data_IF_831294904759
#
_entry.id   IF_831294904759
#
_cell.length_a   1.000
_cell.length_b   1.000
_cell.length_c   1.000
_cell.angle_alpha   90.00
_cell.angle_beta   90.00
_cell.angle_gamma   90.00
#
_symmetry.space_group_name_H-M   'P 1'
#
loop_
_entity.id
_entity.type
_entity.pdbx_description
1 polymer ?
#
# COMPACT_ATOMS: atom_id res chain seq x y z
N UNK A 1 -13.49 -2.58 -22.48
CA UNK A 1 -12.18 -1.40 -21.68
C UNK A 1 -11.56 -1.58 -21.69
N UNK A 2 -10.35 -1.28 -21.96
CA UNK A 2 -9.02 -1.12 -21.92
C UNK A 2 -8.54 -0.35 -19.88
N UNK A 3 -7.56 -1.41 -19.24
CA UNK A 3 -7.23 -1.08 -17.78
C UNK A 3 -6.02 -0.70 -17.81
N UNK A 4 -5.49 0.02 -18.79
CA UNK A 4 -3.84 0.44 -18.62
C UNK A 4 -3.67 1.10 -17.60
N UNK A 5 -4.39 2.48 -17.39
CA UNK A 5 -4.30 3.61 -16.46
C UNK A 5 -4.28 3.40 -15.26
N UNK A 6 -5.47 2.23 -14.28
CA UNK A 6 -5.73 1.78 -13.10
C UNK A 6 -4.06 0.74 -13.14
N UNK A 7 -3.57 0.02 -13.66
CA UNK A 7 -2.57 -0.80 -13.76
C UNK A 7 -1.31 0.40 -13.48
N UNK A 8 -1.10 1.09 -14.33
CA UNK A 8 0.15 1.92 -13.96
C UNK A 8 0.00 3.15 -12.66
N UNK A 9 -1.12 3.43 -12.13
CA UNK A 9 -1.02 4.19 -10.98
C UNK A 9 -0.93 2.59 -9.73
N UNK A 10 -1.49 0.78 -9.99
CA UNK A 10 -1.46 0.58 -9.05
C UNK A 10 0.55 0.21 -8.67
N UNK A 11 1.12 0.28 -10.06
CA UNK A 11 2.32 -0.19 -10.46
C UNK A 11 3.13 1.32 -9.28
N UNK A 12 2.82 2.07 -9.68
CA UNK A 12 3.34 3.29 -9.25
C UNK A 12 2.95 3.45 -7.86
N UNK A 13 1.95 3.18 -7.26
CA UNK A 13 2.08 3.07 -5.85
C UNK A 13 2.45 1.48 -5.09
N UNK A 14 2.19 0.92 -5.31
CA UNK A 14 3.39 -0.14 -5.41
C UNK A 14 5.08 0.05 -5.10
N UNK A 15 5.33 0.44 -6.14
CA UNK A 15 7.13 0.75 -6.43
C UNK A 15 6.81 1.63 -5.41
N UNK A 16 6.31 3.10 -5.17
CA UNK A 16 6.12 3.83 -3.75
C UNK A 16 6.11 3.36 -2.52
N UNK A 17 5.55 2.59 -2.42
CA UNK A 17 5.34 1.46 -0.98
C UNK A 17 6.44 0.80 -0.68
N UNK A 18 7.19 -0.04 -2.21
CA UNK A 18 8.33 -0.44 -1.49
C UNK A 18 9.84 0.35 -0.69
N UNK A 19 9.98 1.46 -1.83
CA UNK A 19 10.44 2.61 -1.34
C UNK A 19 10.55 3.05 -0.38
N UNK A 20 9.10 3.73 0.53
CA UNK A 20 8.78 3.76 1.34
C UNK A 20 9.17 2.36 2.59
N UNK A 21 9.29 1.43 2.34
CA UNK A 21 9.40 0.48 3.26
C UNK A 21 10.83 0.36 3.62
N UNK A 22 11.38 0.52 2.24
CA UNK A 22 12.93 0.30 2.46
C UNK A 22 13.72 1.22 3.12
N UNK A 23 13.14 2.70 2.52
CA UNK A 23 13.93 3.62 3.78
C UNK A 23 12.97 3.76 5.19
N UNK A 24 11.78 3.30 5.40
CA UNK A 24 11.83 2.84 6.96
C UNK A 24 12.51 2.02 7.61
N UNK A 25 13.03 0.80 7.29
CA UNK A 25 14.11 -0.47 7.41
C UNK A 25 15.63 0.58 7.74
N UNK A 26 16.18 0.94 6.61
CA UNK A 26 17.27 1.09 6.38
C UNK A 26 17.94 2.85 6.71
N UNK A 27 16.93 3.56 6.67
CA UNK A 27 17.18 5.03 6.71
C UNK A 27 16.93 5.26 8.82
N UNK A 28 15.18 5.12 8.43
CA UNK A 28 14.96 5.61 9.61
C UNK A 28 15.38 4.64 11.13
N UNK A 29 15.13 2.73 10.75
CA UNK A 29 15.65 1.88 11.87
C UNK A 29 17.02 2.42 12.10
N UNK A 30 18.04 2.73 11.40
CA UNK A 30 19.39 2.73 11.35
C UNK A 30 19.67 4.04 12.21
N UNK A 31 19.23 4.97 12.16
CA UNK A 31 18.70 6.45 12.85
C UNK A 31 18.47 6.32 14.02
N UNK A 32 17.50 5.65 14.52
CA UNK A 32 16.88 5.41 15.67
C UNK A 32 18.39 4.24 16.58
N UNK A 33 18.20 3.46 15.76
CA UNK A 33 19.55 2.08 16.32
C UNK A 33 20.67 3.34 16.72
N UNK A 34 21.14 4.57 16.10
CA UNK A 34 22.35 5.26 16.85
C UNK A 34 21.75 6.47 17.56
N UNK A 35 20.59 6.88 17.70
CA UNK A 35 20.53 7.83 18.42
C UNK A 35 20.47 6.64 20.22
N UNK A 36 20.17 5.62 20.16
CA UNK A 36 20.14 4.85 20.87
C UNK A 36 21.49 4.44 21.85
N UNK A 37 22.73 4.97 20.89
CA UNK A 37 24.07 4.18 21.52
C UNK A 37 24.66 6.01 22.11
N UNK A 38 24.21 7.18 21.66
CA UNK A 38 24.68 8.41 21.84
C UNK A 38 23.91 8.80 23.49
N UNK A 39 24.06 7.57 24.19
CA UNK A 39 23.17 8.10 26.08
C UNK A 39 24.66 8.61 26.68
N UNK A 40 25.09 9.47 26.88
CA UNK A 40 26.33 9.97 27.18
C UNK A 40 25.71 10.87 28.27
N UNK A 41 26.26 10.29 29.58
CA UNK A 41 25.51 11.50 30.57
C UNK A 41 24.70 11.04 31.63
N UNK A 42 24.00 9.63 31.26
CA UNK A 42 22.85 9.08 32.14
C UNK A 42 23.07 7.99 33.03
N UNK A 43 22.84 7.97 33.92
CA UNK A 43 22.65 7.19 35.26
C UNK A 43 22.56 5.53 34.77
N UNK A 44 23.22 4.54 35.01
CA UNK A 44 22.98 3.04 34.32
C UNK A 44 21.38 3.09 34.52
N UNK A 45 20.61 2.94 35.20
CA UNK A 45 19.20 2.81 35.86
C UNK A 45 18.59 3.75 34.21
N UNK A 46 18.65 4.49 34.00
CA UNK A 46 18.58 5.36 32.76
C UNK A 46 18.36 5.44 31.75
N UNK A 47 20.30 4.94 31.45
CA UNK A 47 21.01 4.45 30.59
C UNK A 47 20.11 2.93 29.17
N UNK A 48 19.99 1.62 30.69
CA UNK A 48 19.03 0.90 30.48
C UNK A 48 17.94 0.94 29.53
N UNK A 49 17.00 1.88 30.74
CA UNK A 49 15.47 2.13 29.94
C UNK A 49 15.27 2.49 28.44
N UNK A 50 16.23 3.90 28.38
CA UNK A 50 16.64 4.23 27.57
C UNK A 50 17.01 2.98 25.85
N UNK A 51 18.12 2.80 26.20
CA UNK A 51 18.01 1.16 25.37
C UNK A 51 16.78 0.33 24.89
N UNK A 52 16.45 0.11 26.03
CA UNK A 52 15.16 -0.95 26.27
C UNK A 52 13.85 -0.56 25.00
N UNK A 53 13.74 1.00 25.50
CA UNK A 53 12.72 1.80 24.66
C UNK A 53 13.43 2.07 23.51
N UNK A 54 14.70 2.47 22.80
CA UNK A 54 15.27 2.56 21.44
C UNK A 54 14.82 0.84 20.82
N UNK A 55 15.75 0.17 21.57
CA UNK A 55 15.35 -1.59 20.70
C UNK A 55 13.95 -1.93 20.20
N UNK A 56 13.09 -1.25 21.14
CA UNK A 56 11.54 -1.16 20.94
C UNK A 56 10.95 -0.30 19.80
N UNK A 57 11.68 0.71 20.12
CA UNK A 57 10.84 1.22 18.40
C UNK A 57 11.60 0.97 17.83
N UNK A 58 12.66 0.72 17.23
CA UNK A 58 13.45 -0.04 16.26
C UNK A 58 12.66 -1.38 15.98
N UNK A 59 12.59 -2.05 16.47
CA UNK A 59 11.65 -2.78 16.18
C UNK A 59 10.45 -2.84 15.46
N UNK A 60 9.84 -1.81 16.25
CA UNK A 60 8.29 -1.74 15.42
C UNK A 60 9.06 -0.99 14.07
N UNK A 61 9.69 -0.01 14.02
CA UNK A 61 10.22 0.44 12.74
C UNK A 61 10.49 -0.71 11.63
N UNK A 62 10.97 -1.47 12.09
CA UNK A 62 11.51 -2.50 11.13
C UNK A 62 10.68 -3.27 10.82
N UNK A 63 10.05 -4.04 11.44
CA UNK A 63 7.92 -4.21 11.49
C UNK A 63 7.13 -3.57 10.14
N UNK A 64 7.37 -2.37 10.98
CA UNK A 64 6.21 -1.69 9.56
C UNK A 64 6.96 -1.77 8.38
N UNK A 65 8.18 -1.26 8.48
CA UNK A 65 8.72 -1.39 6.97
C UNK A 65 8.65 -2.62 6.09
N UNK A 66 8.90 -3.33 6.78
CA UNK A 66 9.09 -4.90 6.35
C UNK A 66 7.38 -5.39 5.94
N UNK A 67 6.31 -4.66 6.63
CA UNK A 67 5.31 -4.76 6.34
C UNK A 67 4.33 -3.89 4.94
N UNK A 68 5.24 -2.45 4.54
CA UNK A 68 4.91 -2.02 3.69
C UNK A 68 5.46 -2.62 2.76
N UNK A 69 6.85 -3.19 2.40
CA UNK A 69 7.20 -3.87 1.59
C UNK A 69 6.51 -5.20 1.05
N UNK A 70 6.27 -5.68 2.44
CA UNK A 70 4.75 -6.80 1.45
C UNK A 70 3.75 -6.91 0.94
N UNK A 71 3.18 -5.64 1.20
CA UNK A 71 1.84 -5.25 0.71
C UNK A 71 2.04 -4.42 -0.70
N UNK A 72 3.28 -3.72 -0.96
CA UNK A 72 3.90 -3.42 -2.20
C UNK A 72 4.78 -4.68 -3.32
N UNK A 73 4.76 -5.95 -2.73
CA UNK A 73 4.55 -6.91 -3.35
C UNK A 73 3.22 -7.51 -3.80
N UNK A 74 2.48 -7.78 -2.85
CA UNK A 74 0.97 -8.04 -3.46
C UNK A 74 -0.03 -7.42 -4.08
N UNK A 75 0.70 -5.90 -4.09
CA UNK A 75 -0.22 -5.35 -4.56
C UNK A 75 0.41 -5.83 -6.24
N UNK A 76 1.73 -5.49 -6.72
CA UNK A 76 2.05 -5.77 -8.01
C UNK A 76 1.63 -7.45 -8.20
N UNK A 77 1.93 -8.16 -7.65
CA UNK A 77 1.22 -9.32 -7.61
C UNK A 77 -0.67 -9.27 -8.35
N UNK A 78 -1.25 -8.96 -7.73
CA UNK A 78 -2.36 -8.29 -7.65
C UNK A 78 -3.40 -8.05 -8.93
N UNK A 79 -2.09 -6.80 -9.09
CA UNK A 79 -2.40 -6.13 -10.57
C UNK A 79 -2.23 -6.90 -11.78
N UNK A 80 -1.06 -7.27 -11.29
CA UNK A 80 -0.77 -8.64 -12.76
C UNK A 80 -1.47 -9.93 -13.27
N UNK A 81 -1.77 -10.42 -12.08
CA UNK A 81 -2.75 -11.78 -11.90
C UNK A 81 -3.89 -11.45 -12.16
N UNK A 82 -5.04 -10.13 -11.38
CA UNK A 82 -6.11 -10.44 -11.56
C UNK A 82 -6.69 -8.99 -12.43
N UNK A 83 -5.95 -8.04 -13.09
CA UNK A 83 -6.20 -6.70 -13.18
C UNK A 83 -6.19 -6.98 -14.80
N UNK A 84 -6.79 -7.96 -15.85
CA UNK A 84 -6.95 -7.91 -16.73
C UNK A 84 -7.82 -7.09 -17.98
N UNK A 85 -7.70 -7.29 -18.94
CA UNK A 85 -9.28 -6.72 -19.67
C UNK A 85 -9.97 -7.15 -19.69
N UNK A 86 -11.32 -6.28 -19.53
CA UNK A 86 -12.81 -6.91 -19.43
C UNK A 86 -12.96 -7.84 -18.25
N UNK A 87 -11.92 -7.95 -17.00
CA UNK A 87 -12.42 -8.51 -15.66
C UNK A 87 -13.27 -7.53 -15.18
N UNK A 88 -14.27 -7.81 -14.80
CA UNK A 88 -15.97 -7.96 -14.38
C UNK A 88 -15.34 -8.21 -12.51
N UNK A 89 -14.59 -8.15 -11.54
CA UNK A 89 -14.89 -7.94 -10.07
C UNK A 89 -14.82 -6.85 -9.20
N UNK A 90 -15.29 -6.98 -8.42
CA UNK A 90 -15.78 -5.95 -7.17
C UNK A 90 -14.49 -6.11 -6.25
N UNK A 91 -14.21 -7.25 -5.61
CA UNK A 91 -13.15 -7.30 -4.56
C UNK A 91 -11.87 -6.98 -4.81
N UNK A 92 -11.22 -6.53 -6.32
CA UNK A 92 -9.95 -5.71 -6.57
C UNK A 92 -10.18 -4.43 -6.60
N UNK A 93 -10.82 -3.84 -6.69
CA UNK A 93 -10.99 -2.58 -6.91
C UNK A 93 -11.33 -1.96 -5.33
N UNK A 94 -11.95 -2.59 -4.45
CA UNK A 94 -12.40 -2.38 -2.90
C UNK A 94 -11.64 -2.36 -2.15
N UNK A 95 -10.65 -3.73 -2.80
CA UNK A 95 -9.12 -3.90 -2.05
C UNK A 95 -8.24 -2.79 -2.10
N UNK A 96 -7.84 -2.32 -3.15
CA UNK A 96 -7.48 -1.16 -3.34
C UNK A 96 -7.81 0.72 -2.63
N UNK A 97 -9.61 0.56 -2.61
CA UNK A 97 -10.06 1.17 -1.73
C UNK A 97 -9.28 1.04 -0.45
N UNK A 98 -9.38 -0.25 0.29
CA UNK A 98 -8.78 -0.41 1.58
C UNK A 98 -7.33 -0.11 1.89
N UNK A 99 -6.55 -0.34 0.70
CA UNK A 99 -5.33 0.33 0.65
C UNK A 99 -5.07 1.29 0.57
N UNK A 100 -5.58 2.48 -0.08
CA UNK A 100 -5.93 3.90 -0.23
C UNK A 100 -6.23 4.29 1.77
N UNK A 101 -7.23 3.70 1.96
CA UNK A 101 -7.98 4.07 3.77
C UNK A 101 -7.01 4.12 4.47
N UNK A 102 -6.04 2.79 4.58
CA UNK A 102 -5.08 2.40 5.12
C UNK A 102 -3.70 3.40 4.79
N UNK A 103 -3.54 3.45 3.86
CA UNK A 103 -2.30 5.12 3.48
C UNK A 103 -3.04 5.96 4.11
N UNK A 104 -4.26 6.36 4.27
CA UNK A 104 -4.34 7.79 4.98
C UNK A 104 -3.98 7.61 6.77
N UNK A 105 -4.26 6.40 7.44
CA UNK A 105 -3.91 6.39 8.61
C UNK A 105 -2.29 6.12 8.79
N UNK A 106 -1.42 5.82 7.86
CA UNK A 106 0.18 6.05 7.89
C UNK A 106 0.51 7.57 7.52
N UNK A 107 -0.73 8.22 6.84
CA UNK A 107 -0.27 9.98 6.18
C UNK A 107 0.60 9.64 5.27
N UNK A 108 0.55 8.14 4.23
CA UNK A 108 1.16 8.46 3.02
C UNK A 108 0.28 8.78 1.94
N UNK A 109 0.81 9.98 1.83
CA UNK A 109 0.28 10.88 0.74
C UNK A 109 -0.02 10.06 -0.72
N UNK A 110 1.48 10.10 -1.08
CA UNK A 110 1.36 9.33 -2.71
C UNK A 110 0.62 8.16 -2.88
N UNK A 111 0.30 7.18 -2.12
CA UNK A 111 -0.46 6.17 -2.15
C UNK A 111 -2.05 6.42 -1.84
N UNK A 112 -2.35 7.27 -1.14
CA UNK A 112 -3.69 7.58 -1.14
C UNK A 112 -4.12 7.94 -2.35
N UNK A 113 -3.42 8.87 -3.05
CA UNK A 113 -4.26 9.40 -4.15
C UNK A 113 -4.34 8.37 -5.26
N UNK A 114 -3.11 7.33 -5.48
CA UNK A 114 -2.71 6.32 -6.63
C UNK A 114 -3.50 5.08 -6.21
N UNK A 115 -4.06 4.66 -4.86
CA UNK A 115 -4.92 3.69 -4.90
C UNK A 115 -6.25 3.77 -4.43
N UNK A 116 -6.73 5.14 -4.17
CA UNK A 116 -8.03 5.73 -4.39
C UNK A 116 -8.85 6.32 -5.89
N UNK A 117 -7.63 6.88 -6.64
CA UNK A 117 -8.40 7.17 -8.11
C UNK A 117 -7.85 5.48 -8.66
N UNK A 118 -7.60 4.59 -8.67
CA UNK A 118 -7.38 2.74 -9.26
C UNK A 118 -8.65 2.52 -8.77
N UNK A 119 -9.11 2.33 -7.56
CA UNK A 119 -10.48 1.57 -6.80
C UNK A 119 -11.01 2.28 -7.66
N UNK A 120 -11.83 3.74 -7.55
CA UNK A 120 -12.78 4.47 -7.38
C UNK A 120 -12.50 4.30 -9.51
N UNK A 121 -11.59 4.44 -10.19
CA UNK A 121 -11.69 4.10 -11.64
C UNK A 121 -12.39 2.70 -12.53
N UNK A 122 -11.77 1.48 -11.33
CA UNK A 122 -11.77 0.15 -11.12
C UNK A 122 -13.86 0.49 -11.02
N UNK A 123 -14.11 0.78 -10.03
CA UNK A 123 -15.24 0.12 -9.75
C UNK A 123 -16.37 1.00 -10.88
N UNK A 124 -16.28 2.41 -11.44
CA UNK A 124 -16.79 3.01 -12.27
C UNK A 124 -16.95 2.15 -13.42
N UNK A 125 -15.33 1.33 -14.37
CA UNK A 125 -15.97 0.42 -15.43
C UNK A 125 -16.06 -0.91 -15.29
N UNK A 126 -16.72 -1.34 -13.88
CA UNK A 126 -16.94 -2.34 -13.54
C UNK A 126 -18.49 -2.08 -14.08
N UNK A 127 -19.29 -0.45 -13.75
CA UNK A 127 -20.22 -0.67 -13.78
C UNK A 127 -20.79 -0.12 -15.11
N UNK A 128 -20.07 0.24 -16.01
CA UNK A 128 -19.85 0.94 -17.02
C UNK A 128 -20.40 -0.74 -18.02
N UNK A 129 -19.10 -1.84 -17.84
CA UNK A 129 -18.99 -3.12 -18.58
C UNK A 129 -20.15 -4.08 -18.07
N UNK A 130 -20.67 -4.05 -16.76
CA UNK A 130 -22.20 -4.52 -16.52
C UNK A 130 -23.06 -4.44 -17.54
N UNK A 131 -23.74 -3.09 -17.21
CA UNK A 131 -24.77 -2.17 -17.91
C UNK A 131 -24.45 -2.34 -19.40
N UNK A 132 -23.51 -2.62 -20.11
CA UNK A 132 -23.17 -3.25 -21.16
C UNK A 132 -23.40 -4.54 -21.25
N UNK A 133 -23.01 -5.59 -20.73
CA UNK A 133 -23.43 -7.11 -20.79
C UNK A 133 -25.01 -6.83 -20.62
N UNK A 134 -25.75 -6.47 -19.53
CA UNK A 134 -27.11 -6.50 -19.39
C UNK A 134 -28.16 -6.03 -20.68
N UNK A 135 -27.59 -5.02 -21.19
CA UNK A 135 -27.95 -4.55 -22.52
C UNK A 135 -28.12 -5.44 -23.69
N UNK A 136 -27.14 -5.90 -24.05
CA UNK A 136 -26.86 -7.22 -25.18
C UNK A 136 -27.42 -8.34 -24.96
N UNK A 137 -27.62 -8.71 -23.60
CA UNK A 137 -28.59 -10.39 -23.22
C UNK A 137 -30.29 -9.60 -23.22
N UNK A 138 -30.67 -8.47 -23.63
CA UNK A 138 -32.30 -7.62 -23.49
C UNK A 138 -32.16 -7.64 -25.15
N UNK A 139 -31.12 -7.22 -25.99
CA UNK A 139 -31.28 -7.10 -27.62
C UNK A 139 -31.72 -8.99 -27.77
N UNK A 140 -30.82 -10.21 -27.20
CA UNK A 140 -31.15 -11.43 -26.89
C UNK A 140 -32.03 -12.11 -27.01
N UNK A 141 -32.67 -11.39 -26.42
CA UNK A 141 -34.34 -12.21 -25.74
C UNK A 141 -35.36 -11.16 -26.48
N UNK A 142 -35.11 -10.07 -26.71
CA UNK A 142 -36.58 -9.73 -27.55
C UNK A 142 -36.37 -10.13 -28.81
#
# INVERSE_FOLDING_TARGET
MSRRLERVFIYIAAAWQLLDGLLTVFVYGLFIKRQGLDVAGLSVAQMRAMKALFGSIFNFVVIFGVLLILLGLLNIYLARKHWKNGAIGWKLPVWFLVCGVFSYFIMDMPNIFLFMSAGIIGLAKNKGMRAQQNNLIGEEMG
#
